data_IF_058498869342
#
_entry.id   IF_058498869342
#
_cell.length_a   1.000
_cell.length_b   1.000
_cell.length_c   1.000
_cell.angle_alpha   90.00
_cell.angle_beta   90.00
_cell.angle_gamma   90.00
#
_symmetry.space_group_name_H-M   'P 1'
#
loop_
_entity.id
_entity.type
_entity.pdbx_description
1 polymer ?
#
# COMPACT_ATOMS: atom_id res chain seq x y z
N UNK A 1 -15.46 9.42 52.01
CA UNK A 1 -14.14 10.42 51.52
C UNK A 1 -12.39 9.96 52.14
N UNK A 2 -12.05 10.12 50.75
CA UNK A 2 -10.44 10.32 51.41
C UNK A 2 -9.66 10.83 50.49
N UNK A 3 -9.25 11.65 49.91
CA UNK A 3 -8.40 12.41 49.51
C UNK A 3 -6.88 11.86 49.01
N UNK A 4 -6.73 11.41 48.25
CA UNK A 4 -5.30 10.91 47.76
C UNK A 4 -4.18 12.40 46.86
N UNK A 5 -3.46 13.40 47.74
CA UNK A 5 -3.02 14.42 46.91
C UNK A 5 -1.64 13.75 46.43
N UNK A 6 -1.71 14.44 44.68
CA UNK A 6 0.32 15.05 44.57
C UNK A 6 1.30 14.05 44.49
N UNK A 7 1.52 13.67 43.46
CA UNK A 7 3.19 14.14 43.08
C UNK A 7 3.44 14.74 41.27
N UNK A 8 3.78 16.31 41.12
CA UNK A 8 3.81 16.41 40.50
C UNK A 8 5.29 16.54 40.36
N UNK A 9 6.03 16.87 38.72
CA UNK A 9 7.14 17.86 38.28
C UNK A 9 8.24 16.12 38.50
N UNK A 10 8.94 16.31 36.69
CA UNK A 10 10.06 16.40 36.57
C UNK A 10 10.71 16.70 35.35
N UNK A 11 10.56 17.70 34.67
CA UNK A 11 10.75 18.62 33.65
C UNK A 11 12.73 18.07 33.36
N UNK A 12 12.80 17.65 32.08
CA UNK A 12 14.24 17.45 31.81
C UNK A 12 14.32 17.95 30.31
N UNK A 13 14.42 19.47 30.29
CA UNK A 13 14.71 19.69 28.84
C UNK A 13 16.57 19.27 29.22
N UNK A 14 17.09 19.02 27.65
CA UNK A 14 18.34 19.12 27.04
C UNK A 14 18.10 19.41 25.74
N UNK A 15 18.16 20.66 25.95
CA UNK A 15 18.52 21.34 24.34
C UNK A 15 20.22 20.90 23.89
N UNK A 16 19.56 19.97 22.91
CA UNK A 16 20.49 20.00 21.56
C UNK A 16 19.99 20.67 20.50
N UNK A 17 21.25 21.91 20.24
CA UNK A 17 21.01 22.86 19.18
C UNK A 17 22.33 21.93 18.40
N UNK A 18 21.88 21.45 17.20
CA UNK A 18 22.50 21.32 15.83
C UNK A 18 22.39 21.78 15.12
N UNK A 19 23.49 22.66 14.90
CA UNK A 19 23.78 23.27 13.88
C UNK A 19 22.92 23.48 12.53
N UNK A 20 23.06 24.72 11.67
CA UNK A 20 22.23 24.59 10.29
C UNK A 20 23.36 24.26 9.35
N UNK A 21 23.06 23.14 8.70
CA UNK A 21 23.47 23.14 7.45
C UNK A 21 23.68 23.86 6.30
N UNK A 22 24.98 24.71 6.42
CA UNK A 22 24.62 25.10 4.91
C UNK A 22 24.72 24.59 3.36
N UNK A 23 23.76 25.01 2.35
CA UNK A 23 24.15 24.58 0.83
C UNK A 23 23.79 23.15 0.55
N UNK A 24 22.31 23.05 -0.01
CA UNK A 24 22.25 22.57 -1.45
C UNK A 24 21.08 23.44 -1.77
N UNK A 25 21.78 24.49 -2.60
CA UNK A 25 21.30 25.73 -3.33
C UNK A 25 21.90 25.06 -4.92
N UNK A 26 20.98 24.22 -5.30
CA UNK A 26 21.31 23.98 -6.88
C UNK A 26 20.73 22.63 -7.21
N UNK A 27 19.07 22.28 -7.83
CA UNK A 27 18.74 21.80 -8.94
C UNK A 27 17.67 21.75 -9.14
N UNK A 28 16.73 23.07 -9.04
CA UNK A 28 15.37 23.29 -9.56
C UNK A 28 15.77 24.11 -10.42
N UNK A 29 17.00 24.23 -11.43
CA UNK A 29 17.24 24.33 -12.97
C UNK A 29 17.49 23.50 -13.73
N UNK A 30 17.48 21.97 -13.49
CA UNK A 30 17.63 20.77 -14.29
C UNK A 30 16.72 20.15 -14.54
N UNK A 31 15.68 20.15 -13.78
CA UNK A 31 14.32 19.86 -13.99
C UNK A 31 13.78 19.95 -15.12
N UNK A 32 13.33 21.50 -15.27
CA UNK A 32 12.67 21.96 -16.46
C UNK A 32 13.40 21.82 -17.88
N UNK A 33 14.63 21.50 -18.00
CA UNK A 33 15.13 21.65 -19.41
C UNK A 33 15.26 20.17 -19.99
N UNK A 34 14.67 18.95 -19.01
CA UNK A 34 14.49 17.38 -19.50
C UNK A 34 13.11 17.51 -19.84
N UNK A 35 12.52 17.85 -19.16
CA UNK A 35 11.04 17.80 -19.57
C UNK A 35 10.16 17.94 -20.87
N UNK A 36 10.63 19.25 -21.80
CA UNK A 36 10.74 20.07 -22.74
C UNK A 36 10.76 18.77 -24.13
N UNK A 37 12.14 18.09 -23.74
CA UNK A 37 12.54 17.36 -25.16
C UNK A 37 11.88 16.18 -25.24
N UNK A 38 11.24 15.61 -24.20
CA UNK A 38 10.44 14.34 -24.21
C UNK A 38 8.91 14.92 -24.43
N UNK A 39 8.72 15.22 -24.60
CA UNK A 39 7.52 16.02 -25.03
C UNK A 39 7.42 15.92 -26.69
N UNK A 40 8.51 16.95 -27.33
CA UNK A 40 8.43 16.81 -28.97
C UNK A 40 9.00 15.99 -29.37
N UNK A 41 9.35 14.73 -28.91
CA UNK A 41 9.43 13.30 -29.27
C UNK A 41 7.96 12.17 -29.67
N UNK A 42 7.33 13.06 -28.75
CA UNK A 42 5.61 12.50 -28.61
C UNK A 42 4.71 12.81 -29.54
N UNK A 43 4.90 14.10 -30.19
CA UNK A 43 4.33 14.59 -31.59
C UNK A 43 4.45 14.26 -32.73
N UNK A 44 5.96 13.52 -32.98
CA UNK A 44 6.30 13.66 -34.57
C UNK A 44 6.10 11.76 -34.97
N UNK A 45 5.40 10.97 -33.99
CA UNK A 45 4.94 9.86 -33.99
C UNK A 45 3.49 8.87 -34.70
N UNK A 46 3.07 9.57 -34.84
CA UNK A 46 1.61 9.45 -35.15
C UNK A 46 1.39 9.56 -37.16
N UNK A 47 1.97 8.93 -37.99
CA UNK A 47 1.70 8.58 -39.23
C UNK A 47 2.53 7.69 -39.40
N UNK A 48 1.45 6.14 -40.07
CA UNK A 48 1.61 4.90 -41.14
C UNK A 48 1.11 4.07 -39.71
N UNK A 49 0.39 3.42 -39.81
CA UNK A 49 0.36 1.20 -40.12
C UNK A 49 -1.37 1.08 -39.40
N UNK A 50 -1.72 0.76 -40.64
CA UNK A 50 -2.82 -0.74 -40.62
C UNK A 50 -3.42 -0.90 -39.67
N UNK A 51 -5.01 -0.81 -40.12
CA UNK A 51 -6.19 -1.45 -40.09
C UNK A 51 -5.85 -2.92 -39.93
N UNK A 52 -6.29 -3.80 -38.26
CA UNK A 52 -6.61 -5.26 -38.53
C UNK A 52 -7.65 -5.29 -37.49
N UNK A 53 -8.95 -5.26 -38.21
CA UNK A 53 -9.69 -5.43 -37.61
C UNK A 53 -10.21 -7.32 -38.09
N UNK A 54 -10.04 -7.58 -36.54
CA UNK A 54 -9.83 -9.32 -36.28
C UNK A 54 -11.30 -9.56 -35.59
N UNK A 55 -12.84 -9.72 -36.22
CA UNK A 55 -13.31 -10.12 -35.62
C UNK A 55 -13.66 -11.78 -35.44
N UNK A 56 -13.31 -12.30 -34.17
CA UNK A 56 -13.70 -13.88 -33.90
C UNK A 56 -13.80 -14.24 -32.40
N UNK A 57 -14.76 -14.00 -32.33
CA UNK A 57 -15.38 -15.30 -30.89
C UNK A 57 -15.64 -15.09 -29.56
N UNK A 58 -16.59 -14.50 -29.52
CA UNK A 58 -17.25 -14.55 -27.92
C UNK A 58 -17.69 -16.08 -27.46
N UNK A 59 -16.56 -16.67 -26.46
CA UNK A 59 -17.29 -18.36 -26.09
C UNK A 59 -16.31 -17.96 -24.90
N UNK A 60 -16.68 -17.05 -24.21
CA UNK A 60 -16.53 -17.31 -22.37
C UNK A 60 -17.41 -18.33 -21.92
N UNK A 61 -17.10 -19.17 -22.19
CA UNK A 61 -18.38 -20.48 -21.59
C UNK A 61 -18.03 -20.33 -20.40
N UNK A 62 -19.63 -19.73 -19.78
CA UNK A 62 -19.64 -19.79 -18.22
C UNK A 62 -19.10 -21.21 -17.28
N UNK A 63 -18.84 -20.30 -16.03
CA UNK A 63 -18.71 -20.81 -14.95
C UNK A 63 -18.59 -22.56 -15.22
N UNK A 64 -17.22 -22.78 -14.49
CA UNK A 64 -17.25 -23.98 -13.11
C UNK A 64 -16.94 -23.65 -12.36
N UNK A 65 -18.37 -23.59 -11.97
CA UNK A 65 -18.96 -23.09 -10.62
C UNK A 65 -17.85 -24.53 -9.57
N UNK A 66 -16.68 -24.90 -9.55
CA UNK A 66 -15.95 -25.39 -8.39
C UNK A 66 -16.61 -24.68 -7.21
N UNK A 67 -16.82 -25.31 -5.90
CA UNK A 67 -16.86 -24.72 -5.03
C UNK A 67 -15.23 -24.30 -4.25
N UNK A 68 -15.02 -22.84 -4.56
CA UNK A 68 -13.68 -22.24 -4.65
C UNK A 68 -13.45 -22.37 -3.11
N UNK A 69 -12.55 -23.65 -3.02
CA UNK A 69 -12.24 -23.63 -1.50
C UNK A 69 -11.93 -22.62 -0.44
N UNK A 70 -11.52 -22.69 0.38
CA UNK A 70 -10.93 -21.94 1.57
C UNK A 70 -9.66 -21.31 0.75
N UNK A 71 -9.32 -20.00 0.39
CA UNK A 71 -7.83 -19.58 0.16
C UNK A 71 -6.68 -20.18 0.76
N UNK A 72 -6.01 -20.50 -0.03
CA UNK A 72 -4.73 -21.38 0.58
C UNK A 72 -3.57 -20.39 1.59
N UNK A 73 -2.91 -21.35 3.11
CA UNK A 73 -2.26 -20.44 3.20
C UNK A 73 -1.19 -20.29 2.49
N UNK A 74 -0.44 -20.32 1.70
CA UNK A 74 0.60 -19.48 0.27
C UNK A 74 -0.32 -18.13 0.16
N UNK A 75 -1.40 -18.06 0.03
CA UNK A 75 -1.77 -16.70 -0.47
C UNK A 75 -1.61 -16.11 0.51
N UNK A 76 -1.99 -16.09 2.10
CA UNK A 76 -1.71 -15.38 3.28
C UNK A 76 -0.50 -14.97 3.13
N UNK A 77 0.41 -16.12 2.79
CA UNK A 77 1.77 -15.68 3.31
C UNK A 77 2.60 -15.19 2.29
N UNK A 78 1.89 -14.82 1.05
CA UNK A 78 2.08 -13.69 0.08
C UNK A 78 1.69 -12.07 0.25
N UNK A 79 -0.28 -12.18 0.84
CA UNK A 79 -0.45 -10.73 0.74
C UNK A 79 -0.03 -10.11 2.07
N UNK A 80 0.01 -11.05 2.97
CA UNK A 80 0.17 -10.28 4.31
C UNK A 80 1.46 -9.10 4.34
N UNK A 81 2.95 -9.57 4.14
CA UNK A 81 4.17 -8.89 3.72
C UNK A 81 3.98 -8.00 2.70
N UNK A 82 3.31 -8.12 2.06
CA UNK A 82 3.00 -6.74 1.13
C UNK A 82 1.85 -5.72 1.25
N UNK A 83 0.92 -6.37 2.00
CA UNK A 83 -0.21 -5.56 2.53
C UNK A 83 0.74 -4.64 3.57
N UNK A 84 1.61 -4.98 4.42
CA UNK A 84 2.30 -4.21 5.52
C UNK A 84 3.43 -3.68 4.76
N UNK A 85 4.24 -3.63 3.60
CA UNK A 85 5.56 -2.94 2.86
C UNK A 85 4.69 -1.59 2.09
N UNK A 86 3.30 -2.29 1.61
CA UNK A 86 2.54 -1.18 0.92
C UNK A 86 2.58 0.34 1.99
N UNK A 87 1.59 -0.42 2.97
CA UNK A 87 0.86 0.63 3.97
C UNK A 87 2.26 1.20 4.62
N UNK A 88 3.34 0.96 4.76
CA UNK A 88 4.84 1.03 5.59
C UNK A 88 5.24 2.23 4.70
N UNK A 89 5.10 1.76 3.30
CA UNK A 89 5.41 3.21 2.53
C UNK A 89 4.83 4.26 1.71
N UNK A 90 3.41 3.82 2.31
CA UNK A 90 2.13 5.43 2.90
C UNK A 90 1.77 5.38 3.55
N UNK A 91 2.50 5.21 5.04
CA UNK A 91 1.88 5.60 5.91
C UNK A 91 1.29 6.64 6.64
N UNK A 92 1.65 7.74 6.10
CA UNK A 92 1.45 9.08 5.92
C UNK A 92 0.07 9.25 5.60
N UNK A 93 -0.08 8.11 4.26
CA UNK A 93 -1.49 8.74 4.08
C UNK A 93 -2.40 7.60 4.29
N UNK A 94 -2.24 6.88 5.32
CA UNK A 94 -2.87 5.58 5.85
C UNK A 94 -3.03 6.39 6.87
N UNK A 95 -2.36 7.21 8.15
CA UNK A 95 -3.04 7.77 8.87
C UNK A 95 -4.38 8.98 8.50
N UNK A 96 -4.41 9.18 7.29
CA UNK A 96 -5.21 10.18 6.47
C UNK A 96 -6.83 9.04 6.34
N UNK A 97 -6.21 8.34 6.02
CA UNK A 97 -7.59 7.38 4.95
C UNK A 97 -7.77 7.76 4.43
N UNK A 98 -6.57 8.32 3.32
CA UNK A 98 -6.55 7.93 1.88
C UNK A 98 -5.93 6.52 1.44
N UNK A 99 -5.89 5.46 1.90
CA UNK A 99 -5.09 4.42 1.60
C UNK A 99 -6.56 3.65 1.71
N UNK A 100 -6.93 3.01 0.04
CA UNK A 100 -8.48 1.82 0.34
C UNK A 100 -7.91 0.36 -0.05
N UNK A 101 -8.64 0.06 0.59
CA UNK A 101 -8.63 -1.59 0.09
C UNK A 101 -8.32 -1.64 -1.53
N UNK A 102 -8.78 -1.36 -2.36
CA UNK A 102 -8.54 -1.06 -3.78
C UNK A 102 -7.28 -1.32 -4.24
N UNK A 103 -6.60 0.05 -3.57
CA UNK A 103 -5.04 0.33 -3.53
C UNK A 103 -4.33 -1.08 -3.24
N UNK A 104 -4.69 -1.33 -2.19
CA UNK A 104 -3.73 -2.43 -1.51
C UNK A 104 -3.93 -3.91 -3.06
N UNK A 105 -5.28 -4.46 -3.24
CA UNK A 105 -5.46 -4.89 -3.98
C UNK A 105 -4.50 -4.54 -5.39
N UNK A 106 -4.72 -3.80 -5.49
CA UNK A 106 -4.12 -3.37 -7.05
C UNK A 106 -2.44 -3.86 -7.14
N UNK A 107 -1.89 -3.01 -5.69
CA UNK A 107 -0.42 -3.52 -5.51
C UNK A 107 -0.31 -4.65 -5.08
N UNK A 108 -0.98 -5.76 -4.72
CA UNK A 108 -1.17 -7.19 -4.66
C UNK A 108 -1.17 -7.92 -6.20
N UNK A 109 -1.90 -7.10 -6.95
CA UNK A 109 -1.84 -7.96 -8.21
C UNK A 109 -0.36 -7.59 -9.33
N UNK A 110 0.15 -6.42 -8.42
CA UNK A 110 1.25 -5.84 -9.60
C UNK A 110 2.49 -6.19 -8.84
N UNK A 111 2.38 -6.49 -7.81
CA UNK A 111 3.79 -7.40 -7.47
C UNK A 111 3.80 -8.79 -7.00
N UNK A 112 2.80 -9.62 -7.51
CA UNK A 112 2.81 -10.86 -7.13
C UNK A 112 2.25 -11.61 -8.48
N UNK A 113 3.27 -12.53 -8.38
CA UNK A 113 3.16 -13.64 -10.40
C UNK A 113 2.52 -14.80 -9.95
N UNK A 114 1.50 -15.25 -8.79
CA UNK A 114 0.40 -15.50 -8.52
C UNK A 114 -0.33 -16.24 -9.60
N UNK A 115 -0.51 -15.28 -10.80
CA UNK A 115 -1.74 -15.46 -11.57
C UNK A 115 -2.98 -15.16 -11.58
N UNK A 116 -3.39 -14.14 -10.15
CA UNK A 116 -4.65 -13.96 -9.55
C UNK A 116 -4.42 -12.26 -10.34
N UNK A 117 -6.16 -11.80 -10.85
CA UNK A 117 -6.24 -10.79 -11.37
C UNK A 117 -7.16 -9.95 -9.91
N UNK A 118 -7.43 -8.49 -10.26
CA UNK A 118 -7.71 -7.76 -9.80
C UNK A 118 -9.18 -8.04 -8.96
N UNK A 119 -10.07 -8.80 -10.00
CA UNK A 119 -11.31 -9.60 -9.41
C UNK A 119 -11.60 -10.87 -8.91
N UNK A 120 -10.44 -11.24 -8.93
CA UNK A 120 -10.01 -12.98 -8.45
C UNK A 120 -10.21 -12.10 -6.50
N UNK A 121 -9.36 -10.64 -6.40
CA UNK A 121 -9.17 -10.76 -5.31
C UNK A 121 -10.23 -9.64 -4.48
N UNK A 122 -11.14 -9.77 -5.64
CA UNK A 122 -12.68 -8.64 -5.03
C UNK A 122 -13.32 -9.83 -4.12
N UNK A 123 -12.76 -11.78 -4.84
CA UNK A 123 -14.35 -12.91 -4.15
C UNK A 123 -13.71 -12.71 -2.66
N UNK A 124 -14.81 -12.70 -1.98
CA UNK A 124 -14.69 -12.63 -0.18
C UNK A 124 -13.60 -13.72 0.61
N UNK A 125 -13.66 -14.47 0.00
CA UNK A 125 -11.99 -15.56 0.00
C UNK A 125 -10.82 -14.32 0.13
N UNK A 126 -10.37 -14.27 -0.99
CA UNK A 126 -9.02 -13.65 -0.94
C UNK A 126 -9.40 -12.29 0.10
N UNK A 127 -10.20 -11.29 0.30
CA UNK A 127 -10.49 -10.04 0.57
C UNK A 127 -10.55 -10.49 1.99
N UNK A 128 -11.02 -11.38 2.46
CA UNK A 128 -10.71 -11.57 3.96
C UNK A 128 -9.53 -11.59 4.63
N UNK A 129 -8.90 -12.38 3.91
CA UNK A 129 -7.20 -11.93 4.34
C UNK A 129 -6.73 -10.87 4.36
N UNK A 130 -6.74 -10.08 3.41
CA UNK A 130 -6.39 -8.63 2.94
C UNK A 130 -7.43 -8.04 4.55
N UNK A 131 -8.39 -7.72 4.24
CA UNK A 131 -9.55 -7.07 5.83
C UNK A 131 -8.41 -7.38 6.68
N UNK A 132 -8.75 -8.38 7.34
CA UNK A 132 -8.04 -9.13 8.48
C UNK A 132 -6.59 -8.78 8.70
N UNK A 133 -5.79 -8.59 7.78
CA UNK A 133 -4.62 -7.92 7.69
C UNK A 133 -4.54 -6.10 8.64
N UNK A 134 -5.72 -5.72 7.57
CA UNK A 134 -5.91 -4.21 7.80
C UNK A 134 -6.50 -3.77 8.95
N UNK A 135 -7.68 -4.69 9.15
CA UNK A 135 -8.12 -4.81 10.70
C UNK A 135 -7.28 -4.66 11.84
N UNK A 136 -6.07 -6.04 11.60
CA UNK A 136 -5.01 -5.68 12.98
C UNK A 136 -3.86 -4.65 12.98
N UNK A 137 -3.98 -4.08 11.20
CA UNK A 137 -3.15 -3.07 11.80
C UNK A 137 -3.61 -1.85 12.29
N UNK A 138 -5.12 -1.44 11.75
CA UNK A 138 -5.67 -0.29 12.65
C UNK A 138 -5.76 -0.55 13.73
N UNK A 139 -5.64 -1.56 14.41
CA UNK A 139 -6.07 -2.04 15.81
C UNK A 139 -4.43 -1.92 16.42
N UNK A 140 -3.56 -2.44 15.87
CA UNK A 140 -2.31 -2.04 16.60
C UNK A 140 -1.48 -0.57 16.51
N UNK A 141 -1.90 0.12 14.99
CA UNK A 141 -1.75 1.26 14.98
C UNK A 141 -2.37 2.01 15.24
N UNK A 142 -3.51 2.18 16.02
CA UNK A 142 -4.71 2.78 16.28
C UNK A 142 -4.80 3.93 14.73
N UNK A 143 -5.38 2.90 13.78
CA UNK A 143 -5.21 3.97 12.32
C UNK A 143 -4.38 4.64 11.92
N UNK A 144 -3.48 4.52 12.12
CA UNK A 144 -1.93 5.48 11.35
C UNK A 144 -1.78 6.64 12.58
N UNK A 145 -2.76 7.00 13.98
CA UNK A 145 -2.01 8.08 14.79
C UNK A 145 -0.96 7.18 16.17
N UNK A 146 -0.34 5.87 16.07
CA UNK A 146 1.25 5.77 16.36
C UNK A 146 1.95 6.33 15.95
N UNK A 147 3.13 5.73 15.47
CA UNK A 147 3.92 6.03 14.79
C UNK A 147 4.52 5.02 13.99
N UNK A 148 4.91 4.29 12.56
CA UNK A 148 5.24 3.96 12.00
C UNK A 148 5.77 1.93 12.62
N UNK A 149 6.59 2.67 13.32
CA UNK A 149 6.68 1.05 14.23
C UNK A 149 5.98 -0.10 14.75
N UNK A 150 4.64 0.67 14.96
CA UNK A 150 3.52 -0.18 15.21
C UNK A 150 3.13 -1.46 14.22
N UNK A 151 3.74 -1.10 12.96
CA UNK A 151 3.30 -2.16 11.72
C UNK A 151 4.26 -3.55 12.16
N UNK A 152 5.89 -3.39 12.90
CA UNK A 152 6.86 -4.54 13.20
C UNK A 152 6.21 -4.79 14.40
N UNK A 153 5.00 -4.96 15.17
CA UNK A 153 4.85 -5.18 17.07
C UNK A 153 3.78 -6.51 16.38
N UNK A 154 3.95 -7.14 15.46
CA UNK A 154 3.27 -8.18 15.30
C UNK A 154 2.99 -9.09 16.80
N UNK A 155 1.72 -8.92 16.51
CA UNK A 155 1.16 -10.37 17.91
C UNK A 155 0.79 -11.85 17.16
N UNK A 156 1.61 -12.37 17.59
CA UNK A 156 1.77 -13.94 16.78
C UNK A 156 0.17 -13.99 17.31
N UNK A 157 -0.70 -14.01 16.39
CA UNK A 157 -1.94 -14.59 16.46
C UNK A 157 -2.05 -16.09 16.29
N UNK A 158 -1.15 -17.10 16.56
CA UNK A 158 -1.87 -18.15 16.45
C UNK A 158 -1.57 -18.81 18.01
N UNK A 159 -2.14 -19.22 18.68
CA UNK A 159 -2.31 -20.09 19.11
C UNK A 159 -3.56 -21.21 18.64
N UNK A 160 -3.52 -22.08 18.27
CA UNK A 160 -4.55 -22.95 18.15
C UNK A 160 -4.82 -24.03 18.40
#
# INVERSE_FOLDING_TARGET
MARHKLKTSSDRQTSAEGKPSPGVRSSLLFVCLRSCAVILLLLAGIACGSMFLSSSGATHAASVDSPRGPPDQTFADTAVPLVRQFIKSRYKDYGKGTVTLRHLKEHIVANTNIGLTYEDLRDDRYSSVIEDEVDAIVARCDGGKKPVACLDSAKPSIEL
#
